data_IF_601199999786
#
_entry.id   IF_601199999786
#
_cell.length_a   1.000
_cell.length_b   1.000
_cell.length_c   1.000
_cell.angle_alpha   90.00
_cell.angle_beta   90.00
_cell.angle_gamma   90.00
#
_symmetry.space_group_name_H-M   'P 1'
#
loop_
_entity.id
_entity.type
_entity.pdbx_description
1 polymer ?
#
# COMPACT_ATOMS: atom_id res chain seq x y z
N UNK A 1 19.66 0.21 1.11
CA UNK A 1 18.41 -0.23 0.76
C UNK A 1 17.09 -0.21 1.53
N UNK A 2 15.98 0.60 1.40
CA UNK A 2 14.34 0.38 2.07
C UNK A 2 13.44 -0.12 1.51
N UNK A 3 12.22 -0.73 2.65
CA UNK A 3 11.45 -1.39 1.26
C UNK A 3 10.40 -1.24 2.39
N UNK A 4 9.55 -0.55 1.73
CA UNK A 4 8.30 0.29 2.08
C UNK A 4 6.85 -1.00 2.00
N UNK A 5 6.21 -1.42 3.21
CA UNK A 5 4.58 -1.70 2.62
C UNK A 5 3.56 -0.47 1.99
N UNK A 6 2.97 -0.76 0.93
CA UNK A 6 2.11 0.32 0.02
C UNK A 6 0.62 -0.03 0.95
N UNK A 7 0.35 1.61 1.48
CA UNK A 7 -1.21 1.35 0.87
C UNK A 7 -2.20 1.27 0.67
N UNK A 8 -3.33 0.14 0.87
CA UNK A 8 -3.87 -1.09 -0.35
C UNK A 8 -5.17 -0.52 0.65
N UNK A 9 -6.01 0.54 0.04
CA UNK A 9 -7.37 0.64 0.74
C UNK A 9 -8.37 -0.82 0.92
N UNK A 10 -8.77 -1.19 2.17
CA UNK A 10 -9.30 -2.24 2.71
C UNK A 10 -9.04 -3.55 2.79
N UNK A 11 -7.63 -3.46 2.22
CA UNK A 11 -6.43 -4.26 2.88
C UNK A 11 -5.57 -4.87 3.65
N UNK A 12 -4.79 -2.98 3.78
CA UNK A 12 -3.64 -3.14 4.21
C UNK A 12 -4.32 -2.56 6.05
N UNK A 13 -4.98 -3.00 6.36
CA UNK A 13 -5.50 -2.03 7.66
C UNK A 13 -4.87 -2.80 8.46
N UNK A 14 -4.60 -2.03 9.80
CA UNK A 14 -3.42 -2.33 11.44
C UNK A 14 -3.75 -3.93 11.63
N UNK A 15 -4.92 -4.78 11.40
CA UNK A 15 -4.82 -6.26 11.58
C UNK A 15 -3.78 -7.23 10.60
N UNK A 16 -3.81 -6.58 9.07
CA UNK A 16 -3.43 -7.21 8.40
C UNK A 16 -1.60 -6.49 8.94
N UNK A 17 -1.37 -5.48 8.90
CA UNK A 17 0.00 -5.07 9.06
C UNK A 17 0.54 -5.64 10.14
N UNK A 18 -0.30 -5.37 10.88
CA UNK A 18 0.23 -6.36 12.48
C UNK A 18 1.00 -7.39 12.16
N UNK A 19 -0.46 -8.21 11.91
CA UNK A 19 -0.28 -10.13 11.33
C UNK A 19 1.19 -9.69 10.50
N UNK A 20 1.58 -8.84 9.57
CA UNK A 20 2.34 -8.99 8.72
C UNK A 20 3.85 -9.05 9.63
N UNK A 21 4.18 -8.16 10.58
CA UNK A 21 5.55 -7.24 10.90
C UNK A 21 5.43 -8.67 12.31
N UNK A 22 4.29 -9.59 12.71
CA UNK A 22 4.76 -10.37 13.46
C UNK A 22 4.80 -11.72 13.20
N UNK A 23 4.50 -12.37 11.36
CA UNK A 23 4.77 -13.07 10.90
C UNK A 23 6.16 -13.28 9.58
N UNK A 24 6.43 -11.91 9.63
CA UNK A 24 7.29 -11.42 8.35
C UNK A 24 8.12 -10.37 8.57
N UNK A 25 9.33 -10.49 8.70
CA UNK A 25 10.39 -9.15 8.86
C UNK A 25 10.62 -8.70 7.45
N UNK A 26 11.32 -7.39 7.64
CA UNK A 26 12.06 -6.53 6.18
C UNK A 26 11.51 -5.53 5.69
N UNK A 27 10.10 -4.74 6.19
CA UNK A 27 9.90 -3.56 6.46
C UNK A 27 10.45 -2.36 7.09
N UNK A 28 10.53 -1.25 5.96
CA UNK A 28 11.24 -0.30 6.83
C UNK A 28 9.98 0.98 7.11
N UNK A 29 9.18 0.99 6.20
CA UNK A 29 8.03 1.82 6.39
C UNK A 29 6.83 0.70 6.19
N UNK A 30 5.65 1.28 6.96
CA UNK A 30 4.52 0.84 6.59
C UNK A 30 2.93 2.02 6.79
N UNK A 31 3.01 2.00 5.19
CA UNK A 31 1.58 2.94 5.22
C UNK A 31 0.46 2.76 5.14
N UNK A 32 -0.17 3.49 6.28
CA UNK A 32 -1.58 3.18 6.65
C UNK A 32 -2.31 3.95 5.49
N UNK A 33 -3.38 2.76 5.35
CA UNK A 33 -4.42 3.08 3.88
C UNK A 33 -4.79 4.51 4.12
N UNK A 34 -5.18 5.68 3.08
CA UNK A 34 -5.62 6.86 3.32
C UNK A 34 -7.20 6.98 4.46
N UNK A 35 -6.85 8.31 4.75
CA UNK A 35 -7.55 9.15 5.83
C UNK A 35 -8.05 9.69 4.85
N UNK A 36 -9.95 10.14 4.56
CA UNK A 36 -10.20 11.28 3.65
C UNK A 36 -9.94 12.68 4.86
N UNK A 37 -9.18 13.66 4.60
CA UNK A 37 -10.15 14.38 5.61
C UNK A 37 -10.97 15.27 5.20
N UNK A 38 -11.32 15.57 6.46
CA UNK A 38 -13.08 15.99 6.48
C UNK A 38 -12.69 17.64 7.19
N UNK A 39 -13.92 18.33 7.17
CA UNK A 39 -14.36 19.58 7.80
C UNK A 39 -14.23 18.84 9.24
N UNK A 40 -15.07 18.16 9.70
CA UNK A 40 -15.16 17.88 11.01
C UNK A 40 -14.11 16.64 11.61
N UNK A 41 -13.51 17.23 12.86
CA UNK A 41 -12.15 16.98 13.16
C UNK A 41 -12.17 15.24 13.38
N UNK A 42 -13.41 14.20 13.32
CA UNK A 42 -13.42 13.37 14.32
C UNK A 42 -12.86 12.04 13.06
N UNK A 43 -12.26 11.05 13.21
CA UNK A 43 -11.74 10.08 12.82
C UNK A 43 -12.76 9.28 13.13
N UNK A 44 -13.44 8.37 11.82
CA UNK A 44 -14.18 7.44 12.13
C UNK A 44 -13.24 5.89 12.86
N UNK A 45 -14.25 5.32 13.95
CA UNK A 45 -14.13 4.02 14.34
C UNK A 45 -13.06 3.34 14.05
N UNK A 46 -13.13 3.60 12.77
CA UNK A 46 -12.27 2.51 11.84
C UNK A 46 -10.61 2.90 11.59
N UNK A 47 -10.76 4.59 11.35
CA UNK A 47 -9.48 5.21 11.49
C UNK A 47 -8.90 5.07 12.24
N UNK A 48 -9.68 5.50 13.36
CA UNK A 48 -8.94 5.37 15.09
C UNK A 48 -8.39 4.22 15.14
N UNK A 49 -8.66 2.85 14.87
CA UNK A 49 -8.22 1.84 15.46
C UNK A 49 -6.70 1.74 14.31
N UNK A 50 -6.90 2.41 13.02
CA UNK A 50 -5.88 1.99 12.16
C UNK A 50 -4.81 2.93 12.41
N UNK A 51 -4.59 4.05 12.95
CA UNK A 51 -3.62 4.87 13.12
C UNK A 51 -3.50 4.84 14.93
N UNK A 52 -4.36 3.85 15.50
CA UNK A 52 -3.98 3.80 16.99
C UNK A 52 -2.42 3.65 17.09
N UNK A 53 -1.58 4.12 18.00
CA UNK A 53 -0.23 3.74 18.08
C UNK A 53 -0.16 2.22 18.71
N UNK A 54 -0.75 1.74 19.26
CA UNK A 54 -0.76 0.26 20.06
C UNK A 54 -0.80 -0.46 19.30
N UNK A 55 -1.96 -0.28 18.08
CA UNK A 55 -2.32 -0.80 16.80
C UNK A 55 -0.98 -1.19 15.80
N UNK A 56 0.02 -0.44 16.07
CA UNK A 56 1.31 -0.08 15.20
C UNK A 56 2.39 -0.22 15.95
N UNK A 57 2.35 -0.76 17.23
CA UNK A 57 3.75 -0.47 18.29
C UNK A 57 4.70 -1.87 17.43
N UNK A 58 5.59 -0.79 17.58
CA UNK A 58 7.27 -1.71 16.67
C UNK A 58 7.49 -1.33 15.17
N UNK A 59 6.06 -0.66 14.79
CA UNK A 59 6.37 -0.58 12.80
C UNK A 59 6.42 1.27 12.90
N UNK A 60 7.66 1.10 12.09
CA UNK A 60 7.07 3.12 11.72
C UNK A 60 6.03 2.93 10.57
N UNK A 61 5.01 3.52 11.58
CA UNK A 61 3.76 3.52 10.58
C UNK A 61 3.49 4.89 9.89
N UNK A 62 3.28 5.13 8.57
CA UNK A 62 3.09 6.47 8.02
C UNK A 62 1.97 6.41 7.82
N UNK A 63 0.65 7.79 8.60
CA UNK A 63 -0.51 7.73 7.89
C UNK A 63 -0.37 8.14 6.59
N UNK A 64 -1.64 7.62 5.85
CA UNK A 64 -1.80 8.81 4.59
C UNK A 64 -2.96 9.64 4.13
N UNK A 65 -2.78 10.76 4.17
CA UNK A 65 -3.57 11.54 3.72
C UNK A 65 -4.29 11.68 2.39
N UNK A 66 -5.98 11.73 2.01
CA UNK A 66 -6.39 12.16 1.07
C UNK A 66 -7.23 13.34 1.34
N UNK A 67 -6.85 14.71 0.40
CA UNK A 67 -7.64 15.24 -0.12
C UNK A 67 -6.83 16.26 -1.06
N UNK A 68 -7.91 17.26 -1.49
CA UNK A 68 -7.48 18.47 -2.15
C UNK A 68 -7.70 19.76 -1.65
N UNK A 69 -7.73 20.01 -0.31
CA UNK A 69 -8.11 20.77 0.49
C UNK A 69 -7.05 20.83 1.29
N UNK A 70 -6.31 22.53 1.38
CA UNK A 70 -4.70 22.15 2.21
C UNK A 70 -5.24 22.66 3.79
N UNK A 71 -6.59 23.55 4.26
CA UNK A 71 -6.48 23.21 5.23
C UNK A 71 -7.12 22.48 6.11
N UNK A 72 -7.62 20.95 4.87
CA UNK A 72 -8.57 19.83 5.94
C UNK A 72 -6.98 18.90 5.85
N UNK A 73 -6.04 18.71 4.92
CA UNK A 73 -4.56 18.44 5.17
C UNK A 73 -3.73 18.65 6.48
N UNK A 74 -3.99 19.71 6.51
CA UNK A 74 -3.19 20.61 8.03
C UNK A 74 -3.65 20.00 9.48
N UNK A 75 -4.88 19.98 9.64
CA UNK A 75 -6.23 19.52 10.67
C UNK A 75 -6.07 18.22 10.71
N UNK A 76 -6.00 17.72 9.77
CA UNK A 76 -5.63 16.36 9.74
C UNK A 76 -4.49 15.96 10.46
N UNK A 77 -3.29 16.50 9.90
CA UNK A 77 -1.59 16.37 10.03
C UNK A 77 -1.33 16.43 11.38
N UNK A 78 -1.53 17.72 11.43
CA UNK A 78 -1.73 18.06 13.27
C UNK A 78 -2.80 17.20 14.01
N UNK A 79 -3.88 16.78 14.22
CA UNK A 79 -4.20 15.57 14.79
C UNK A 79 -3.24 14.15 15.09
N UNK A 80 -2.91 14.01 13.65
CA UNK A 80 -1.77 12.92 13.42
C UNK A 80 -0.45 13.02 14.27
N UNK A 81 -0.19 14.43 14.34
CA UNK A 81 0.72 14.48 15.07
C UNK A 81 0.69 14.19 16.46
N UNK A 82 -0.81 14.90 17.11
CA UNK A 82 -1.29 14.26 18.26
C UNK A 82 -1.15 12.99 18.63
N UNK A 83 -1.40 12.22 17.69
CA UNK A 83 -1.08 10.50 18.05
C UNK A 83 0.39 10.18 18.17
N UNK A 84 1.44 11.28 17.86
CA UNK A 84 2.64 10.62 17.95
C UNK A 84 3.34 10.31 16.76
N UNK A 85 2.54 10.65 15.39
CA UNK A 85 3.09 10.61 13.60
C UNK A 85 4.00 11.87 13.70
N UNK A 86 5.40 11.51 13.55
CA UNK A 86 6.25 12.36 13.20
C UNK A 86 6.26 12.61 11.16
N UNK A 87 5.64 11.54 10.61
CA UNK A 87 5.57 11.74 9.01
C UNK A 87 3.98 11.77 8.98
N UNK A 88 3.32 12.36 7.70
CA UNK A 88 2.39 12.15 6.84
C UNK A 88 2.79 11.77 5.46
N UNK A 89 1.65 11.09 4.99
CA UNK A 89 2.67 10.91 3.37
C UNK A 89 0.69 11.81 2.10
N UNK A 90 1.09 12.38 1.52
CA UNK A 90 -0.15 13.20 0.61
C UNK A 90 -0.36 11.82 -0.71
N UNK A 91 -1.72 11.43 -1.04
CA UNK A 91 -2.42 11.08 -1.33
C UNK A 91 -2.44 11.57 -2.79
N UNK A 92 -1.46 11.43 -4.21
CA UNK A 92 -1.62 11.45 -5.08
C UNK A 92 -2.14 10.76 -6.15
N UNK A 93 -2.22 9.64 -5.88
CA UNK A 93 -2.02 8.01 -6.95
C UNK A 93 -3.25 7.52 -7.15
N UNK A 94 -4.12 7.62 -6.01
CA UNK A 94 -5.53 6.30 -6.48
C UNK A 94 -6.14 6.73 -7.40
N UNK A 95 -6.29 5.59 -8.12
CA UNK A 95 -6.95 5.93 -9.94
C UNK A 95 -8.24 5.65 -9.83
N UNK A 96 -8.86 5.27 -8.50
CA UNK A 96 -10.49 4.79 -8.22
C UNK A 96 -11.68 6.22 -8.45
N UNK A 97 -12.27 5.55 -9.45
CA UNK A 97 -13.52 7.02 -9.67
C UNK A 97 -14.05 7.53 -9.01
N UNK A 98 -14.20 7.15 -7.57
CA UNK A 98 -14.92 7.53 -6.42
C UNK A 98 -13.70 8.56 -5.72
N UNK A 99 -12.76 8.94 -5.98
CA UNK A 99 -11.65 9.46 -5.54
C UNK A 99 -11.14 10.92 -6.55
N UNK A 100 -11.32 10.27 -7.95
CA UNK A 100 -10.82 10.98 -8.87
C UNK A 100 -12.08 12.03 -9.48
N UNK A 101 -13.25 11.31 -9.37
CA UNK A 101 -14.55 12.28 -9.44
C UNK A 101 -14.23 13.49 -8.38
N UNK A 102 -13.89 13.76 -7.64
CA UNK A 102 -14.12 14.82 -6.61
C UNK A 102 -12.46 15.57 -6.41
N UNK A 103 -11.40 14.91 -7.99
CA UNK A 103 -10.17 15.73 -8.13
C UNK A 103 -9.35 15.28 -7.45
N UNK A 104 -9.43 14.66 -5.97
CA UNK A 104 -8.38 13.69 -5.20
C UNK A 104 -7.50 12.87 -5.32
N UNK A 105 -6.70 12.25 -4.84
CA UNK A 105 -5.75 10.74 -5.48
C UNK A 105 -5.21 11.56 -6.50
N UNK A 106 -5.06 10.30 -7.89
CA UNK A 106 -4.48 10.71 -9.16
C UNK A 106 -5.40 11.60 -9.84
N UNK A 107 -6.79 12.35 -9.54
CA UNK A 107 -7.57 13.55 -9.98
C UNK A 107 -7.07 14.51 -10.04
N UNK A 108 -6.17 14.47 -8.89
CA UNK A 108 -5.57 16.11 -8.20
C UNK A 108 -4.57 16.24 -9.33
N UNK A 109 -3.79 15.84 -10.20
CA UNK A 109 -2.45 15.63 -11.17
C UNK A 109 -2.73 16.50 -12.45
N UNK A 110 -4.59 16.14 -12.83
CA UNK A 110 -4.91 16.62 -13.31
C UNK A 110 -5.13 18.77 -13.55
N UNK A 111 -4.66 18.94 -12.49
CA UNK A 111 -5.21 20.58 -12.03
C UNK A 111 -3.08 21.24 -11.44
N UNK A 112 -2.58 21.01 -12.12
CA UNK A 112 -1.54 21.28 -11.89
C UNK A 112 -0.74 22.73 -10.69
N UNK A 113 -1.94 23.46 -11.16
CA UNK A 113 -1.53 25.09 -10.66
C UNK A 113 -2.25 25.15 -9.50
N UNK A 114 -3.61 23.96 -8.97
CA UNK A 114 -4.28 24.26 -7.79
C UNK A 114 -3.31 23.17 -6.96
N UNK A 115 -2.49 22.10 -7.63
CA UNK A 115 -1.98 21.15 -6.98
C UNK A 115 -0.78 22.32 -5.99
N UNK A 116 0.11 22.82 -7.42
CA UNK A 116 1.13 23.50 -7.00
C UNK A 116 0.80 24.70 -5.39
N UNK A 117 -0.11 25.46 -5.48
CA UNK A 117 -0.78 26.13 -4.18
C UNK A 117 -0.97 25.22 -3.11
N UNK A 118 -1.58 24.06 -3.56
CA UNK A 118 -2.14 23.14 -2.27
C UNK A 118 -0.53 22.82 -1.39
N UNK A 119 0.23 22.66 -2.05
CA UNK A 119 1.78 22.06 -2.12
C UNK A 119 2.24 23.22 -0.86
N UNK A 120 2.47 24.36 -1.32
CA UNK A 120 3.34 25.66 -0.68
C UNK A 120 2.26 25.73 0.40
N UNK A 121 1.32 26.11 0.19
CA UNK A 121 0.20 25.99 1.74
C UNK A 121 0.56 25.32 2.25
N UNK A 122 0.38 23.45 2.88
CA UNK A 122 0.95 22.60 3.54
C UNK A 122 2.62 22.64 3.70
N UNK A 123 3.33 22.88 3.11
CA UNK A 123 4.57 23.02 3.03
C UNK A 123 5.39 24.17 4.07
N UNK A 124 4.26 25.24 3.76
CA UNK A 124 4.91 26.41 4.71
C UNK A 124 4.57 26.66 6.18
N UNK A 125 3.20 25.70 6.37
CA UNK A 125 2.52 25.53 7.56
C UNK A 125 2.40 24.49 8.57
N UNK A 126 3.11 23.30 7.92
CA UNK A 126 3.45 22.20 8.96
C UNK A 126 4.94 21.74 9.33
N UNK A 127 5.52 21.21 10.69
CA UNK A 127 7.03 21.28 10.92
C UNK A 127 6.81 19.74 10.64
N UNK A 128 5.62 18.66 10.06
CA UNK A 128 5.61 17.39 9.91
C UNK A 128 6.34 16.79 8.65
N UNK A 129 7.00 15.98 8.43
CA UNK A 129 7.29 15.46 7.39
C UNK A 129 6.36 15.22 6.29
N UNK A 130 6.59 15.34 5.43
CA UNK A 130 5.64 15.02 3.78
C UNK A 130 5.93 14.27 3.26
N UNK A 131 5.75 12.79 3.20
CA UNK A 131 5.99 12.35 1.37
C UNK A 131 4.92 12.29 0.63
N UNK A 132 5.30 11.87 -0.61
CA UNK A 132 3.98 12.96 -1.48
C UNK A 132 4.32 10.88 -2.03
N UNK A 133 3.04 10.31 -2.22
CA UNK A 133 2.75 9.35 -3.24
C UNK A 133 2.15 9.51 -4.41
N UNK A 134 2.20 8.98 -5.73
CA UNK A 134 1.77 9.73 -7.16
C UNK A 134 2.14 8.61 -7.92
N UNK A 135 0.99 9.21 -9.26
CA UNK A 135 1.53 8.80 -10.41
C UNK A 135 2.12 9.39 -11.45
N UNK A 136 2.27 9.23 -13.07
CA UNK A 136 3.07 9.79 -13.94
C UNK A 136 1.69 10.98 -14.33
N UNK A 137 0.32 10.64 -14.04
CA UNK A 137 -0.01 11.76 -14.42
C UNK A 137 -1.71 11.45 -14.47
N UNK A 138 -2.72 11.60 -15.33
CA UNK A 138 -4.31 11.31 -15.72
C UNK A 138 -4.15 10.60 -17.00
N UNK A 139 -3.51 10.59 -17.74
CA UNK A 139 -4.05 10.43 -19.47
C UNK A 139 -2.96 9.85 -20.27
N UNK A 140 -1.91 10.64 -19.76
CA UNK A 140 -0.32 10.02 -20.86
C UNK A 140 1.06 10.80 -18.99
N UNK A 141 1.95 9.95 -19.91
CA UNK A 141 3.24 10.35 -19.01
C UNK A 141 3.66 11.64 -19.43
N UNK A 142 3.58 11.91 -20.31
CA UNK A 142 4.02 13.81 -20.51
C UNK A 142 3.54 14.97 -19.73
N UNK A 143 2.63 14.69 -18.94
CA UNK A 143 2.11 15.19 -17.77
C UNK A 143 3.15 15.12 -16.88
N UNK A 144 3.76 14.26 -16.80
CA UNK A 144 4.87 14.28 -16.00
C UNK A 144 5.90 15.47 -15.44
N UNK A 145 6.74 15.52 -16.25
CA UNK A 145 7.84 16.82 -16.30
C UNK A 145 6.94 18.32 -15.90
N UNK A 146 5.88 18.24 -15.65
CA UNK A 146 5.17 19.54 -15.44
C UNK A 146 5.03 19.71 -14.27
N UNK A 147 4.58 17.94 -13.42
CA UNK A 147 4.74 17.68 -12.35
C UNK A 147 5.70 17.95 -11.06
N UNK A 148 6.77 17.10 -11.74
CA UNK A 148 8.27 17.27 -11.60
C UNK A 148 8.41 19.00 -11.17
N UNK A 149 8.41 19.79 -12.25
CA UNK A 149 8.54 21.18 -11.50
C UNK A 149 8.40 21.35 -10.53
N UNK A 150 6.78 21.34 -10.15
CA UNK A 150 5.62 21.38 -9.18
C UNK A 150 6.50 20.75 -8.33
N UNK A 151 6.91 19.59 -7.93
CA UNK A 151 7.34 18.24 -6.96
C UNK A 151 8.90 19.20 -6.17
N UNK A 152 9.84 19.50 -7.52
CA UNK A 152 11.20 19.85 -7.13
C UNK A 152 11.11 21.12 -6.23
N UNK A 153 10.15 22.49 -6.10
CA UNK A 153 10.17 23.54 -5.08
C UNK A 153 9.81 22.75 -3.63
N UNK A 154 9.59 21.58 -3.73
CA UNK A 154 8.95 21.60 -1.62
C UNK A 154 10.18 20.15 -1.18
N UNK A 155 10.47 20.69 0.17
CA UNK A 155 11.24 19.14 0.55
C UNK A 155 10.73 18.37 1.26
N UNK A 156 10.33 17.34 0.23
CA UNK A 156 10.00 16.26 0.44
C UNK A 156 10.76 15.16 1.26
N UNK A 157 9.89 14.74 1.89
CA UNK A 157 10.92 13.37 2.92
C UNK A 157 10.91 12.46 1.57
N UNK A 158 10.15 12.13 0.88
CA UNK A 158 10.35 11.23 -0.35
C UNK A 158 9.20 11.37 -1.39
N UNK A 159 9.39 11.55 -2.20
CA UNK A 159 8.80 11.24 -3.58
C UNK A 159 8.51 9.89 -4.12
N UNK A 160 6.95 9.05 -3.56
CA UNK A 160 7.12 7.89 -3.91
C UNK A 160 6.29 7.32 -5.63
N UNK A 161 6.80 6.98 -6.49
CA UNK A 161 6.02 7.31 -7.85
C UNK A 161 5.81 6.11 -8.15
N UNK A 162 4.50 5.65 -8.94
CA UNK A 162 4.07 4.35 -9.63
C UNK A 162 3.89 4.93 -10.91
N UNK A 163 4.61 4.09 -11.79
CA UNK A 163 5.11 4.75 -12.95
C UNK A 163 4.36 4.12 -13.98
N UNK A 164 3.22 4.59 -13.64
CA UNK A 164 1.60 4.12 -14.34
C UNK A 164 0.74 5.83 -14.32
N UNK A 165 -0.27 6.02 -15.39
CA UNK A 165 -0.87 7.01 -15.40
C UNK A 165 -2.25 6.85 -14.77
N UNK A 166 -3.16 7.61 -14.58
CA UNK A 166 -4.64 7.78 -13.89
C UNK A 166 -5.25 5.90 -14.54
N UNK A 167 -5.58 6.23 -15.94
CA UNK A 167 -6.42 6.33 -16.82
C UNK A 167 -5.77 4.00 -16.97
N UNK A 168 -4.39 3.74 -16.37
CA UNK A 168 -3.99 2.40 -16.50
C UNK A 168 -4.62 1.67 -15.28
N UNK A 169 -4.81 1.99 -14.13
CA UNK A 169 -5.13 1.34 -13.07
C UNK A 169 -3.54 0.41 -12.84
N UNK A 170 -3.96 -0.78 -12.91
CA UNK A 170 -2.90 -2.15 -12.70
C UNK A 170 -2.87 -2.84 -14.27
N UNK A 171 -3.53 -2.38 -14.77
CA UNK A 171 -3.36 -3.01 -16.20
C UNK A 171 -1.96 -3.41 -16.98
N UNK A 172 -1.79 -2.05 -17.61
CA UNK A 172 -0.32 -1.77 -18.33
C UNK A 172 1.19 -2.04 -17.86
N UNK A 173 1.72 -2.31 -18.23
CA UNK A 173 3.02 -2.37 -17.53
C UNK A 173 3.69 -1.21 -17.02
N UNK A 174 4.85 -0.93 -15.56
CA UNK A 174 5.02 0.58 -15.56
C UNK A 174 5.74 0.97 -16.55
N UNK A 175 6.11 2.07 -16.64
CA UNK A 175 6.42 2.76 -17.71
C UNK A 175 8.34 3.03 -17.29
N UNK A 176 9.26 2.36 -16.88
CA UNK A 176 10.48 2.08 -16.64
C UNK A 176 11.37 3.35 -17.08
N UNK A 177 10.78 3.96 -18.56
CA UNK A 177 11.32 5.04 -19.26
C UNK A 177 11.18 6.04 -18.50
N UNK A 178 10.33 6.44 -18.42
CA UNK A 178 9.26 7.83 -17.61
C UNK A 178 10.04 7.72 -16.48
N UNK A 179 10.63 7.09 -15.46
CA UNK A 179 10.55 6.55 -14.01
C UNK A 179 12.19 7.30 -14.31
N UNK A 180 12.88 6.53 -15.14
CA UNK A 180 14.39 7.19 -15.72
C UNK A 180 14.92 8.28 -15.72
N UNK A 181 13.62 9.18 -16.25
CA UNK A 181 13.85 10.28 -16.94
C UNK A 181 13.92 11.25 -15.73
N UNK A 182 12.63 10.69 -14.61
CA UNK A 182 12.60 11.80 -13.43
C UNK A 182 13.39 11.54 -12.26
N UNK A 183 14.01 10.33 -11.88
CA UNK A 183 15.68 9.69 -11.00
C UNK A 183 16.53 11.28 -11.66
N UNK A 184 16.76 11.59 -13.13
CA UNK A 184 17.86 12.50 -13.30
C UNK A 184 17.77 13.94 -13.31
N UNK A 185 16.22 14.13 -12.89
CA UNK A 185 15.65 15.51 -12.15
C UNK A 185 15.27 15.64 -11.29
N UNK A 186 15.00 14.32 -10.42
CA UNK A 186 14.49 14.64 -8.76
C UNK A 186 15.50 15.69 -7.90
N UNK A 187 15.26 16.33 -7.20
CA UNK A 187 15.50 16.91 -6.21
C UNK A 187 15.26 15.96 -5.05
N UNK A 188 13.97 15.32 -4.65
CA UNK A 188 13.66 14.92 -3.65
C UNK A 188 14.53 12.98 -3.93
N UNK A 189 14.52 13.13 -2.36
CA UNK A 189 14.78 11.42 -2.29
C UNK A 189 13.29 10.50 -3.51
N UNK A 190 13.59 9.83 -3.76
CA UNK A 190 12.86 8.46 -4.96
C UNK A 190 12.53 7.05 -4.33
N UNK A 191 11.41 6.89 -4.13
CA UNK A 191 11.07 5.80 -3.93
C UNK A 191 9.85 4.95 -5.34
N UNK A 192 10.83 3.54 -6.13
CA UNK A 192 10.16 3.29 -7.07
C UNK A 192 8.85 2.39 -6.31
N UNK A 193 7.65 2.68 -7.02
CA UNK A 193 6.39 1.58 -6.85
C UNK A 193 6.13 0.91 -8.62
N UNK A 194 5.98 -0.06 -8.12
CA UNK A 194 5.75 -1.02 -9.57
C UNK A 194 5.61 -2.60 -9.38
N UNK A 195 4.87 -3.01 -9.74
CA UNK A 195 5.21 -4.62 -10.00
C UNK A 195 6.52 -5.43 -9.25
N UNK A 196 6.36 -5.54 -8.19
CA UNK A 196 7.63 -5.99 -7.49
C UNK A 196 7.00 -7.46 -6.72
N UNK A 197 6.65 -8.18 -7.64
CA UNK A 197 5.94 -9.46 -7.51
C UNK A 197 7.00 -10.68 -6.92
N UNK A 198 8.20 -10.56 -6.84
CA UNK A 198 9.32 -11.36 -6.58
C UNK A 198 10.49 -11.07 -6.68
N UNK A 199 11.53 -11.67 -5.86
CA UNK A 199 13.33 -11.06 -5.40
C UNK A 199 13.70 -10.89 -7.04
N UNK A 200 13.41 -11.53 -8.21
CA UNK A 200 13.69 -11.48 -9.28
C UNK A 200 13.46 -10.46 -9.94
N UNK A 201 12.20 -9.92 -9.90
CA UNK A 201 11.73 -8.57 -10.32
C UNK A 201 11.92 -7.46 -9.54
N UNK A 202 12.72 -7.63 -8.22
CA UNK A 202 13.59 -6.63 -7.23
C UNK A 202 14.54 -6.55 -8.23
N UNK A 203 15.32 -7.82 -8.09
CA UNK A 203 16.65 -7.36 -8.62
C UNK A 203 17.01 -7.40 -9.83
N UNK A 204 15.88 -7.18 -11.16
CA UNK A 204 15.89 -6.57 -12.23
C UNK A 204 15.40 -5.14 -12.26
N UNK A 205 14.59 -4.53 -11.40
CA UNK A 205 14.47 -3.21 -11.32
C UNK A 205 15.84 -2.39 -10.48
N UNK A 206 16.00 -2.63 -9.32
CA UNK A 206 17.69 -2.78 -8.85
C UNK A 206 18.39 -2.51 -9.73
N UNK A 207 19.04 -3.21 -10.56
CA UNK A 207 19.80 -3.18 -11.63
C UNK A 207 19.60 -2.61 -12.81
N UNK A 208 18.44 -1.96 -12.91
CA UNK A 208 17.92 -0.55 -14.51
C UNK A 208 18.46 0.24 -13.33
N UNK A 209 18.07 0.31 -11.91
CA UNK A 209 18.06 1.56 -11.11
C UNK A 209 18.94 1.72 -9.83
N UNK A 210 20.37 1.50 -9.90
CA UNK A 210 20.83 1.28 -8.97
C UNK A 210 21.27 2.34 -8.05
N UNK A 211 20.84 3.51 -8.48
CA UNK A 211 20.40 4.86 -7.70
C UNK A 211 19.66 4.72 -6.47
N UNK A 212 18.70 3.73 -7.23
CA UNK A 212 17.07 4.24 -5.68
C UNK A 212 17.36 3.04 -4.64
N UNK A 213 17.44 3.87 -3.48
CA UNK A 213 17.34 3.09 -2.32
C UNK A 213 15.95 3.01 -1.69
N UNK A 214 14.86 3.01 -2.59
CA UNK A 214 13.69 3.07 -1.64
C UNK A 214 12.69 2.03 -2.62
N UNK A 215 12.27 1.05 -2.25
CA UNK A 215 11.57 0.47 -2.88
C UNK A 215 10.08 0.35 -2.28
N UNK A 216 8.79 0.38 -2.88
CA UNK A 216 7.17 0.47 -2.27
C UNK A 216 6.57 -1.02 -2.45
N UNK A 217 6.01 -2.00 -1.68
CA UNK A 217 5.49 -2.60 -2.71
C UNK A 217 4.08 -2.71 -1.60
N UNK A 218 3.44 -3.46 -3.30
CA UNK A 218 2.24 -3.56 -2.71
C UNK A 218 1.02 -5.09 -2.79
N UNK A 219 0.44 -4.95 -3.98
CA UNK A 219 -0.07 -6.53 -4.20
C UNK A 219 1.14 -7.67 -4.49
N UNK A 220 2.40 -7.39 -4.61
CA UNK A 220 3.35 -8.53 -4.40
C UNK A 220 3.49 -9.22 -3.28
N UNK A 221 3.42 -8.41 -2.04
CA UNK A 221 2.87 -8.49 -0.63
C UNK A 221 2.32 -9.51 -0.52
N UNK A 222 1.14 -8.89 -1.18
CA UNK A 222 -0.48 -9.53 -1.08
C UNK A 222 -0.10 -11.20 -1.29
N UNK A 223 0.58 -11.09 -2.64
CA UNK A 223 0.84 -12.59 -2.99
C UNK A 223 1.83 -13.50 -2.12
N UNK A 224 2.37 -12.92 -2.05
CA UNK A 224 3.87 -13.50 -1.07
C UNK A 224 4.17 -12.33 0.28
N UNK A 225 3.75 -13.04 1.52
CA UNK A 225 3.85 -12.12 2.60
C UNK A 225 5.29 -12.14 3.07
N UNK A 226 6.19 -13.23 2.41
CA UNK A 226 7.38 -12.96 2.64
C UNK A 226 8.74 -12.24 1.65
N UNK A 227 7.76 -11.27 0.95
CA UNK A 227 9.11 -11.03 -0.14
C UNK A 227 9.94 -9.89 0.03
N UNK A 228 9.56 -9.50 1.30
CA UNK A 228 10.61 -8.10 1.70
C UNK A 228 11.61 -8.86 2.73
N UNK A 229 11.77 -10.09 3.23
CA UNK A 229 12.49 -10.64 4.00
C UNK A 229 13.01 -11.83 2.64
N UNK A 230 12.85 -12.30 1.64
CA UNK A 230 13.32 -13.05 0.97
C UNK A 230 14.14 -11.78 -0.25
N UNK A 231 13.97 -10.71 -0.43
CA UNK A 231 14.48 -9.57 -1.20
C UNK A 231 15.98 -9.21 -0.30
N UNK A 232 15.94 -9.54 1.37
CA UNK A 232 16.58 -8.95 2.13
C UNK A 232 18.20 -10.20 2.27
N UNK A 233 17.33 -11.37 1.33
CA UNK A 233 18.33 -12.50 1.46
C UNK A 233 18.12 -13.71 2.73
N UNK A 234 16.70 -13.65 3.20
CA UNK A 234 15.99 -14.36 3.92
C UNK A 234 15.09 -15.74 3.84
N UNK A 235 14.82 -17.06 4.28
CA UNK A 235 14.29 -17.99 3.78
C UNK A 235 12.68 -17.09 3.08
N UNK A 236 12.38 -17.92 2.04
CA UNK A 236 11.32 -18.02 1.71
C UNK A 236 10.06 -18.30 2.62
N UNK A 237 8.89 -18.26 2.55
CA UNK A 237 7.85 -18.60 3.32
C UNK A 237 7.74 -20.08 3.27
N UNK A 238 7.04 -20.93 3.67
CA UNK A 238 6.68 -22.21 4.12
C UNK A 238 5.44 -22.55 4.20
N UNK A 239 4.80 -23.29 4.22
CA UNK A 239 3.38 -23.84 4.29
C UNK A 239 2.75 -23.17 5.22
N UNK A 240 3.72 -23.56 6.28
CA UNK A 240 3.37 -23.04 8.12
C UNK A 240 3.28 -21.87 8.16
N UNK A 241 4.37 -21.17 7.79
CA UNK A 241 4.49 -19.41 8.24
C UNK A 241 2.76 -19.05 7.43
N UNK A 242 2.72 -19.45 6.15
CA UNK A 242 1.51 -18.93 5.50
C UNK A 242 0.51 -19.81 6.45
N UNK A 243 0.17 -20.52 7.09
CA UNK A 243 -0.84 -20.95 7.91
C UNK A 243 -0.83 -20.31 9.15
N UNK A 244 -0.10 -19.83 9.53
CA UNK A 244 0.12 -19.07 11.20
C UNK A 244 0.06 -17.75 10.99
N UNK A 245 0.27 -17.31 9.81
CA UNK A 245 -0.27 -15.68 8.79
C UNK A 245 -1.70 -15.55 8.68
N UNK A 246 -2.55 -16.59 7.83
CA UNK A 246 -3.93 -17.01 7.89
C UNK A 246 -4.60 -16.74 9.46
N UNK A 247 -4.16 -17.72 10.35
CA UNK A 247 -4.85 -18.24 11.14
C UNK A 247 -4.87 -16.82 12.01
N UNK A 248 -3.75 -15.87 12.27
CA UNK A 248 -3.23 -14.67 12.98
C UNK A 248 -4.03 -13.78 12.30
N UNK A 249 -4.59 -13.05 11.22
CA UNK A 249 -5.44 -12.85 10.42
C UNK A 249 -6.90 -13.17 10.49
N UNK A 250 -7.46 -14.18 10.74
CA UNK A 250 -8.73 -15.05 10.82
C UNK A 250 -8.97 -14.60 12.30
N UNK A 251 -8.45 -14.70 13.15
CA UNK A 251 -8.35 -14.76 14.29
C UNK A 251 -9.11 -13.56 14.71
N UNK A 252 -7.74 -12.48 14.66
CA UNK A 252 -8.45 -11.01 14.64
C UNK A 252 -9.14 -10.82 13.98
N UNK A 253 -9.86 -10.63 12.55
CA UNK A 253 -11.17 -10.32 12.09
C UNK A 253 -12.04 -10.84 12.96
N UNK A 254 -11.97 -12.48 13.46
CA UNK A 254 -13.51 -12.84 14.37
C UNK A 254 -13.55 -12.18 15.65
N UNK A 255 -12.28 -11.79 16.30
CA UNK A 255 -12.19 -10.68 17.19
C UNK A 255 -13.10 -9.49 17.31
N UNK A 256 -12.66 -8.43 16.18
CA UNK A 256 -12.56 -7.36 15.92
C UNK A 256 -13.96 -6.76 15.65
N UNK A 257 -13.97 -7.86 13.96
CA UNK A 257 -15.30 -7.37 13.24
C UNK A 257 -16.66 -8.44 13.18
N UNK A 258 -17.84 -8.06 13.69
CA UNK A 258 -18.68 -8.73 13.67
C UNK A 258 -19.43 -9.34 12.85
N UNK A 259 -19.43 -10.81 12.57
CA UNK A 259 -20.59 -10.92 11.82
C UNK A 259 -19.47 -11.74 10.71
N UNK A 260 -20.05 -12.79 10.50
CA UNK A 260 -19.61 -14.15 9.48
C UNK A 260 -19.53 -13.51 8.44
N UNK A 261 -19.94 -12.35 7.89
CA UNK A 261 -20.19 -11.79 6.70
C UNK A 261 -19.23 -10.86 6.10
N UNK A 262 -18.80 -10.35 7.56
CA UNK A 262 -18.19 -8.90 7.32
C UNK A 262 -16.38 -9.65 7.65
N UNK A 263 -16.40 -10.74 8.31
CA UNK A 263 -15.45 -11.62 8.35
C UNK A 263 -14.75 -12.29 6.91
N UNK A 264 -15.18 -12.77 6.60
CA UNK A 264 -15.13 -13.33 5.48
C UNK A 264 -14.88 -12.78 4.30
N UNK A 265 -15.33 -11.71 4.23
CA UNK A 265 -15.11 -10.17 3.05
C UNK A 265 -13.98 -9.84 2.97
N UNK A 266 -13.44 -10.12 4.34
CA UNK A 266 -12.14 -9.63 4.49
C UNK A 266 -11.07 -10.84 3.85
N UNK A 267 -11.24 -11.83 4.29
CA UNK A 267 -10.53 -12.83 4.37
C UNK A 267 -10.27 -13.75 2.97
N UNK A 268 -11.40 -13.86 2.09
CA UNK A 268 -11.64 -13.79 0.45
C UNK A 268 -10.83 -12.87 -0.09
N UNK A 269 -10.77 -11.89 0.12
CA UNK A 269 -10.08 -10.88 -0.39
C UNK A 269 -8.57 -11.16 -0.63
N UNK A 270 -8.28 -11.99 1.08
CA UNK A 270 -7.03 -12.35 1.20
C UNK A 270 -6.91 -13.56 0.44
N UNK A 271 -7.52 -14.43 -0.28
CA UNK A 271 -7.25 -15.63 -0.05
C UNK A 271 -7.28 -15.98 -2.10
N UNK A 272 -7.62 -14.28 -2.30
CA UNK A 272 -7.53 -13.82 -4.07
C UNK A 272 -6.21 -13.58 -4.32
N UNK A 273 -5.37 -13.65 -3.63
CA UNK A 273 -3.91 -13.52 -3.76
C UNK A 273 -3.09 -14.60 -3.00
N UNK A 274 -3.49 -15.52 -1.38
CA UNK A 274 -2.69 -16.46 -1.60
C UNK A 274 -2.66 -17.69 -2.04
N UNK A 275 -4.40 -17.72 -2.69
CA UNK A 275 -4.49 -19.46 -3.51
C UNK A 275 -3.20 -19.46 -4.35
N UNK A 276 -2.90 -18.85 -5.03
CA UNK A 276 -1.85 -19.11 -6.23
C UNK A 276 -0.51 -19.52 -5.60
N UNK A 277 -0.25 -19.75 -4.22
CA UNK A 277 0.70 -20.26 -4.00
C UNK A 277 0.55 -21.63 -3.55
N UNK A 278 -0.72 -22.32 -3.87
CA UNK A 278 -0.54 -23.69 -3.80
C UNK A 278 -1.19 -24.07 -5.17
N UNK A 279 -0.18 -25.53 -5.65
CA UNK A 279 -0.68 -26.32 -7.10
C UNK A 279 -2.45 -26.72 -6.67
N UNK A 280 -2.96 -27.33 -7.30
CA UNK A 280 -3.92 -27.28 -7.64
C UNK A 280 -5.37 -26.85 -6.69
N UNK A 281 -4.69 -25.60 -6.69
CA UNK A 281 -6.18 -24.51 -5.47
C UNK A 281 -7.35 -24.11 -5.76
N UNK A 282 -7.60 -24.13 -7.38
CA UNK A 282 -8.61 -24.07 -7.94
C UNK A 282 -10.12 -24.25 -7.13
N UNK A 283 -9.91 -25.44 -6.97
CA UNK A 283 -11.18 -26.16 -6.52
C UNK A 283 -11.73 -25.97 -5.10
N UNK A 284 -10.34 -25.77 -4.17
CA UNK A 284 -10.73 -25.20 -2.88
C UNK A 284 -11.16 -23.66 -2.78
N UNK A 285 -9.96 -22.47 -3.58
CA UNK A 285 -10.17 -21.05 -3.62
C UNK A 285 -11.92 -20.55 -3.77
N UNK A 286 -12.17 -21.70 -5.01
CA UNK A 286 -13.89 -21.76 -5.22
C UNK A 286 -14.86 -22.18 -4.03
N UNK A 287 -14.70 -22.71 -2.97
CA UNK A 287 -15.20 -23.78 -1.81
C UNK A 287 -15.16 -22.33 -1.18
N UNK A 288 -13.81 -21.48 -0.75
CA UNK A 288 -13.70 -20.44 0.08
C UNK A 288 -14.05 -19.15 -0.56
N UNK A 289 -14.31 -18.65 -2.09
CA UNK A 289 -14.63 -17.60 -1.95
C UNK A 289 -16.37 -17.73 -2.13
N UNK A 290 -17.18 -18.96 -2.33
CA UNK A 290 -18.67 -19.30 -1.87
C UNK A 290 -19.04 -19.35 -0.50
N UNK A 291 -18.03 -19.38 0.60
CA UNK A 291 -18.50 -19.53 1.79
C UNK A 291 -19.17 -18.51 2.16
N UNK A 292 -20.47 -18.55 3.36
CA UNK A 292 -21.21 -17.67 3.76
C UNK A 292 -20.99 -17.49 5.49
N UNK A 293 -20.64 -18.65 5.80
CA UNK A 293 -20.53 -19.09 6.87
C UNK A 293 -19.21 -19.51 7.44
N UNK A 294 -18.51 -18.97 8.53
CA UNK A 294 -17.19 -19.24 9.38
C UNK A 294 -16.92 -20.80 9.42
N UNK A 295 -17.28 -21.37 9.52
CA UNK A 295 -17.48 -23.17 9.92
C UNK A 295 -16.71 -23.72 8.52
N UNK A 296 -17.88 -23.16 7.32
CA UNK A 296 -18.20 -23.61 6.16
C UNK A 296 -16.40 -23.15 5.64
N UNK A 297 -16.18 -21.78 5.76
CA UNK A 297 -14.69 -21.13 5.34
C UNK A 297 -13.70 -21.85 6.00
N UNK A 298 -14.08 -22.60 7.52
CA UNK A 298 -12.55 -23.11 7.84
C UNK A 298 -12.22 -24.45 7.72
N UNK A 299 -13.53 -24.98 7.31
CA UNK A 299 -12.82 -26.54 6.55
C UNK A 299 -12.73 -26.80 5.34
N UNK A 300 -13.25 -25.30 4.38
CA UNK A 300 -12.47 -24.88 3.21
C UNK A 300 -10.93 -24.96 3.03
N UNK A 301 -10.72 -23.75 3.88
CA UNK A 301 -9.27 -23.67 3.85
C UNK A 301 -8.90 -24.83 4.93
N UNK A 302 -8.97 -25.78 5.93
CA UNK A 302 -7.87 -26.46 5.91
C UNK A 302 -8.20 -27.87 5.15
N UNK A 303 -8.98 -28.28 4.28
CA UNK A 303 -8.85 -29.04 2.89
C UNK A 303 -7.96 -28.64 1.99
N UNK A 304 -7.83 -27.14 1.45
CA UNK A 304 -7.07 -26.66 0.66
C UNK A 304 -5.68 -27.21 1.21
N UNK A 305 -5.33 -26.41 2.78
CA UNK A 305 -4.25 -26.78 3.34
C UNK A 305 -3.38 -28.40 3.68
N UNK A 306 -4.13 -29.32 4.04
CA UNK A 306 -3.94 -30.70 4.05
C UNK A 306 -3.79 -31.27 2.67
N UNK A 307 -4.57 -30.76 1.40
CA UNK A 307 -4.76 -31.25 -0.16
C UNK A 307 -3.65 -30.94 -0.77
N UNK A 308 -3.57 -29.77 -1.08
CA UNK A 308 -2.78 -28.96 -2.44
C UNK A 308 -1.31 -28.92 -1.72
N UNK A 309 -0.31 -29.05 -2.44
CA UNK A 309 0.99 -29.02 -2.64
C UNK A 309 1.27 -27.37 -2.04
N UNK A 310 2.19 -26.83 -1.40
CA UNK A 310 2.82 -25.34 -1.43
C UNK A 310 3.95 -25.67 -2.22
N UNK A 311 3.95 -24.23 -3.29
CA UNK A 311 4.60 -24.05 -4.02
C UNK A 311 5.34 -22.69 -4.17
N UNK A 312 4.82 -21.81 -2.79
CA UNK A 312 5.15 -20.28 -2.73
C UNK A 312 4.77 -19.89 -4.45
N UNK A 313 5.80 -18.92 -4.29
CA UNK A 313 5.21 -17.80 -5.51
C UNK A 313 5.81 -18.23 -6.73
N UNK A 314 5.09 -18.56 -7.97
CA UNK A 314 6.02 -18.80 -9.01
C UNK A 314 5.92 -17.50 -9.22
N UNK A 315 6.93 -16.86 -10.09
CA UNK A 315 7.55 -16.28 -11.52
C UNK A 315 6.13 -15.94 -12.14
N UNK A 316 5.95 -14.77 -12.51
CA UNK A 316 5.12 -14.82 -13.89
C UNK A 316 5.48 -14.84 -15.18
#
# INVERSE_FOLDING_TARGET
MKLYLAPLEGITSYIYRKALYQCFDGFDKYFIPFIRAKQNLNFSGREKKDISPENNSGMYAVPQILTRNADDFLRTANQLKEYGYQEVNLNLGCPSKTVVTKGCGAGFLARPEELEQFLDRIFSKTDMKISVKTRLGMENAEEFPRLMEIYNRFPMEELIIHPRVQKDFYKNTPNLEAFGEVLAISKNPVCYNGDIFSADDFKRIQSQFPDVECFMMGRGVLADPSLAREIRGGKAADQSDIRRFHDLLYHTYREEVSGDRNVLFKMKEIWFYLAPMFADSKKYAKKIKKSERCVVYESAVNELFANCRFTGTQSK
#
